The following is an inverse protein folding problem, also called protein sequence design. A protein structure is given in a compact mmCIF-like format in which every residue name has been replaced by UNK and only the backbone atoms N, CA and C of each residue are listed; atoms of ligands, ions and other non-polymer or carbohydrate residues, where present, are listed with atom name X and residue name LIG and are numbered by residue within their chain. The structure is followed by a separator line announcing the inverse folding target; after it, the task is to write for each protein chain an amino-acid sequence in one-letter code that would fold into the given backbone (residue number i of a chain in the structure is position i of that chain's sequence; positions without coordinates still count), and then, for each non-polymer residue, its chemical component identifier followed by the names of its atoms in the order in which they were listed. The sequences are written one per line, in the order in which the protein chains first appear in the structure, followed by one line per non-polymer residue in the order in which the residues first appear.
data_IF_555569690439
#
_entry.id   IF_555569690439
#
_cell.length_a   1.000
_cell.length_b   1.000
_cell.length_c   1.000
_cell.angle_alpha   90.00
_cell.angle_beta   90.00
_cell.angle_gamma   90.00
#
_symmetry.space_group_name_H-M   'P 1'
#
loop_
_entity.id
_entity.type
_entity.pdbx_description
1 polymer ?
#
# COMPACT_ATOMS: atom_id res chain seq x y z
N UNK A 1 20.30 -12.38 -13.72
CA UNK A 1 18.75 -12.09 -13.84
C UNK A 1 18.02 -11.45 -13.00
N UNK A 2 17.11 -10.32 -14.34
CA UNK A 2 16.43 -9.90 -13.29
C UNK A 2 15.14 -10.13 -12.70
N UNK A 3 15.00 -9.88 -11.41
CA UNK A 3 13.55 -10.82 -10.45
C UNK A 3 12.35 -10.26 -11.84
N UNK A 4 11.47 -11.22 -11.24
CA UNK A 4 9.95 -11.21 -12.13
C UNK A 4 9.40 -9.64 -11.32
N UNK A 5 9.45 -9.06 -10.17
CA UNK A 5 8.80 -7.94 -9.88
C UNK A 5 9.52 -6.29 -10.64
N UNK A 6 10.95 -6.39 -10.84
CA UNK A 6 11.61 -5.30 -11.61
C UNK A 6 11.49 -5.55 -13.43
N UNK A 7 10.82 -6.95 -13.65
CA UNK A 7 10.07 -7.23 -15.18
C UNK A 7 8.45 -6.67 -15.34
N UNK A 8 7.94 -6.84 -14.08
CA UNK A 8 6.45 -6.18 -14.38
C UNK A 8 6.23 -4.62 -13.91
N UNK A 9 7.54 -3.93 -13.21
CA UNK A 9 7.64 -2.74 -12.96
C UNK A 9 8.26 -1.78 -14.40
N UNK A 10 9.14 -2.16 -14.93
CA UNK A 10 9.80 -1.62 -16.23
C UNK A 10 8.93 -2.20 -17.41
N UNK A 11 8.05 -3.03 -17.33
CA UNK A 11 6.86 -3.49 -18.67
C UNK A 11 5.70 -2.26 -18.10
N UNK A 12 5.21 -2.10 -16.82
CA UNK A 12 4.27 -1.37 -16.63
C UNK A 12 4.58 0.62 -16.47
N UNK A 13 5.79 0.98 -16.44
CA UNK A 13 6.38 2.01 -16.87
C UNK A 13 6.06 2.48 -18.36
N UNK A 14 5.98 1.53 -19.07
CA UNK A 14 6.30 1.49 -20.74
C UNK A 14 5.01 1.56 -21.12
N UNK A 15 3.65 0.51 -20.58
CA UNK A 15 2.80 0.21 -20.70
C UNK A 15 1.64 0.21 -19.82
N UNK A 16 1.15 1.29 -19.54
CA UNK A 16 0.35 1.18 -18.37
C UNK A 16 -1.01 0.90 -18.79
N UNK A 17 -1.77 0.29 -17.33
CA UNK A 17 -3.40 0.16 -17.63
C UNK A 17 -3.28 -1.78 -18.02
N UNK A 18 -2.45 -2.65 -17.71
CA UNK A 18 -2.19 -3.99 -18.27
C UNK A 18 -2.87 -4.47 -17.20
N UNK A 19 -3.67 -6.29 -17.90
CA UNK A 19 -4.27 -7.21 -17.15
C UNK A 19 -2.63 -8.55 -16.70
N UNK A 20 -2.80 -8.99 -15.27
CA UNK A 20 -1.68 -9.85 -15.40
C UNK A 20 -1.35 -11.12 -16.17
N UNK A 21 -2.77 -11.22 -17.82
CA UNK A 21 -2.39 -12.06 -18.31
C UNK A 21 -1.35 -11.56 -19.21
N UNK A 22 -1.63 -10.16 -19.73
CA UNK A 22 -0.63 -9.38 -20.98
C UNK A 22 0.68 -9.06 -19.79
N UNK A 23 0.39 -9.00 -18.84
CA UNK A 23 2.00 -8.48 -18.16
C UNK A 23 2.61 -9.65 -18.46
N UNK A 24 1.86 -11.03 -17.68
CA UNK A 24 2.71 -12.68 -17.98
C UNK A 24 3.51 -12.45 -19.45
N UNK A 25 2.48 -12.46 -20.31
CA UNK A 25 3.18 -12.68 -21.62
C UNK A 25 4.11 -11.75 -22.16
N UNK A 26 4.04 -10.73 -21.80
CA UNK A 26 5.37 -9.68 -22.36
C UNK A 26 6.45 -9.93 -21.33
N UNK A 27 6.24 -10.55 -20.49
CA UNK A 27 7.77 -10.24 -19.48
C UNK A 27 8.31 -11.80 -19.72
N UNK A 28 7.44 -12.82 -20.88
CA UNK A 28 7.75 -14.26 -20.79
C UNK A 28 7.74 -14.81 -19.23
N UNK A 29 7.08 -14.74 -18.30
CA UNK A 29 5.93 -15.51 -17.21
C UNK A 29 5.15 -16.23 -16.67
N UNK A 30 4.74 -16.47 -16.37
CA UNK A 30 3.41 -17.67 -16.35
C UNK A 30 2.92 -17.06 -15.36
N UNK A 31 1.30 -16.79 -16.08
CA UNK A 31 -0.02 -15.84 -15.33
C UNK A 31 -0.24 -16.44 -13.45
N UNK A 32 0.49 -17.49 -13.68
CA UNK A 32 1.02 -17.58 -11.78
C UNK A 32 1.96 -17.38 -10.71
N UNK A 33 3.20 -17.07 -11.17
CA UNK A 33 4.09 -16.32 -11.09
C UNK A 33 3.66 -14.44 -10.88
N UNK A 34 3.25 -14.53 -12.04
CA UNK A 34 2.34 -12.72 -11.71
C UNK A 34 1.62 -12.72 -11.15
N UNK A 35 0.41 -13.24 -10.59
CA UNK A 35 -0.40 -13.31 -9.41
C UNK A 35 -0.50 -13.55 -8.26
N UNK A 36 1.18 -14.12 -8.08
CA UNK A 36 1.81 -14.13 -6.93
C UNK A 36 2.75 -12.77 -6.49
N UNK A 37 2.93 -12.11 -7.48
CA UNK A 37 4.09 -11.11 -7.39
C UNK A 37 3.39 -10.01 -7.11
N UNK A 38 2.07 -9.66 -8.13
CA UNK A 38 1.12 -8.05 -7.86
C UNK A 38 0.99 -8.09 -6.79
N UNK A 39 -0.14 -8.94 -6.09
CA UNK A 39 -0.68 -8.11 -4.86
C UNK A 39 0.89 -7.98 -3.67
N UNK A 40 2.20 -8.56 -3.86
CA UNK A 40 2.87 -7.98 -3.18
C UNK A 40 3.49 -6.84 -2.97
N UNK A 41 3.58 -6.43 -4.88
CA UNK A 41 4.24 -5.03 -5.26
C UNK A 41 3.07 -3.96 -4.76
N UNK A 42 1.77 -4.48 -4.92
CA UNK A 42 0.30 -3.70 -4.33
C UNK A 42 0.50 -3.24 -2.75
N UNK A 43 1.36 -4.60 -1.81
CA UNK A 43 1.13 -4.25 -0.45
C UNK A 43 2.42 -3.05 -0.44
N UNK A 44 3.36 -3.24 -1.38
CA UNK A 44 4.67 -2.08 -1.49
C UNK A 44 4.21 -0.55 -1.32
N UNK A 45 3.15 -0.62 -2.38
CA UNK A 45 2.98 0.78 -3.14
C UNK A 45 3.57 0.99 -4.42
N UNK A 46 4.26 -0.12 -4.54
CA UNK A 46 4.90 0.35 -5.98
C UNK A 46 4.23 0.46 -7.65
N UNK A 47 3.07 -0.35 -7.35
CA UNK A 47 2.18 -0.33 -8.25
C UNK A 47 0.98 -0.41 -7.42
N UNK A 48 -0.56 -0.42 -8.44
CA UNK A 48 -1.74 0.28 -8.03
C UNK A 48 -2.16 -0.60 -9.23
N UNK A 49 -3.89 -1.23 -8.77
CA UNK A 49 -4.98 -1.30 -9.90
C UNK A 49 -5.92 -0.72 -9.58
N UNK A 50 -7.08 -0.61 -10.75
CA UNK A 50 -8.04 -0.04 -10.91
C UNK A 50 -8.96 -1.07 -10.87
N UNK A 51 -10.40 -0.66 -10.59
CA UNK A 51 -11.39 -1.88 -10.28
C UNK A 51 -11.82 -2.77 -11.53
N UNK A 52 -11.28 -2.31 -13.12
CA UNK A 52 -11.08 -3.20 -13.57
C UNK A 52 -9.93 -4.43 -13.78
N UNK A 53 -9.24 -4.23 -12.67
CA UNK A 53 -8.31 -5.54 -12.14
C UNK A 53 -6.99 -5.20 -13.44
N UNK A 54 -6.92 -3.99 -14.23
CA UNK A 54 -5.59 -3.30 -14.30
C UNK A 54 -4.68 -2.70 -13.96
N UNK A 55 -3.25 -2.77 -13.89
CA UNK A 55 -2.74 -2.79 -13.25
C UNK A 55 -1.31 -1.14 -13.57
N UNK A 56 -1.08 -0.29 -13.10
CA UNK A 56 -0.54 0.56 -13.30
C UNK A 56 0.82 1.08 -12.12
N UNK A 57 1.74 1.53 -12.66
CA UNK A 57 3.13 1.97 -11.65
C UNK A 57 2.46 3.15 -10.66
N UNK A 58 3.12 2.83 -9.68
CA UNK A 58 2.72 4.43 -8.67
C UNK A 58 3.47 5.39 -9.52
N UNK A 59 3.07 6.77 -9.93
CA UNK A 59 3.68 8.01 -10.34
C UNK A 59 4.51 8.53 -9.34
N UNK A 60 5.95 8.58 -9.65
CA UNK A 60 6.90 10.11 -9.10
C UNK A 60 6.40 10.68 -8.60
N UNK A 61 6.52 11.12 -7.13
CA UNK A 61 6.53 12.73 -6.35
C UNK A 61 7.46 13.63 -7.44
N UNK A 62 6.87 14.42 -7.72
CA UNK A 62 7.40 15.06 -8.80
C UNK A 62 7.30 16.74 -8.20
N UNK A 63 7.60 18.02 -9.40
CA UNK A 63 7.22 19.29 -8.49
C UNK A 63 6.07 19.42 -8.23
N UNK A 64 5.65 20.17 -7.29
CA UNK A 64 4.00 20.38 -6.64
C UNK A 64 4.01 19.23 -5.70
N UNK A 65 4.69 18.11 -5.66
CA UNK A 65 3.92 17.51 -4.53
C UNK A 65 4.70 17.53 -3.45
N UNK A 66 6.04 18.46 -3.04
CA UNK A 66 6.91 18.72 -2.19
C UNK A 66 6.15 18.26 -0.65
N UNK A 67 4.87 19.01 -0.21
CA UNK A 67 3.91 18.10 0.98
C UNK A 67 3.66 16.58 1.03
N UNK A 68 3.47 16.05 -0.01
CA UNK A 68 3.44 14.58 -0.21
C UNK A 68 4.52 14.36 0.52
N UNK A 69 6.25 14.78 -0.30
CA UNK A 69 7.19 14.08 0.18
C UNK A 69 7.64 14.64 1.67
N UNK A 70 7.51 15.14 2.05
CA UNK A 70 7.60 16.44 3.44
C UNK A 70 7.25 15.01 4.10
N UNK A 71 5.71 15.17 3.95
CA UNK A 71 4.52 13.81 5.24
C UNK A 71 5.03 12.39 4.86
N UNK A 72 5.44 12.12 3.57
CA UNK A 72 6.01 10.76 3.87
C UNK A 72 7.35 10.49 4.42
N UNK A 73 8.42 11.59 4.18
CA UNK A 73 9.26 11.64 5.25
C UNK A 73 9.14 11.31 6.67
N UNK A 74 8.45 12.26 6.87
CA UNK A 74 7.36 12.05 8.66
C UNK A 74 7.39 11.04 9.16
N UNK A 75 6.50 10.21 7.86
CA UNK A 75 5.72 9.09 8.37
C UNK A 75 6.85 7.50 8.08
N UNK A 76 7.99 7.74 7.53
CA UNK A 76 8.84 7.09 7.45
C UNK A 76 9.92 7.10 8.97
N UNK A 77 9.91 8.11 9.42
CA UNK A 77 10.45 8.52 10.60
C UNK A 77 9.51 7.93 12.19
N UNK A 78 8.16 7.90 11.68
CA UNK A 78 7.55 7.63 13.22
C UNK A 78 7.77 5.88 12.92
N UNK A 79 7.50 5.44 11.84
CA UNK A 79 7.89 4.19 11.54
C UNK A 79 8.88 3.43 12.16
N UNK A 80 10.20 4.19 11.76
CA UNK A 80 11.22 3.96 12.47
C UNK A 80 11.27 3.54 13.77
N UNK A 81 10.38 4.54 14.89
CA UNK A 81 10.49 4.69 15.73
C UNK A 81 9.35 3.71 16.37
N UNK A 82 8.94 3.15 15.90
CA UNK A 82 7.49 1.87 16.06
C UNK A 82 6.32 2.81 16.69
N UNK A 83 6.27 3.94 16.38
CA UNK A 83 5.43 4.69 16.29
C UNK A 83 3.96 4.96 15.17
N UNK A 84 3.45 3.39 15.12
CA UNK A 84 2.52 2.81 14.41
C UNK A 84 1.47 3.99 14.24
N UNK A 85 0.60 3.97 15.53
CA UNK A 85 -0.76 5.15 15.04
C UNK A 85 -0.37 6.59 14.54
N UNK A 86 0.67 7.49 15.33
CA UNK A 86 0.82 8.43 14.52
C UNK A 86 1.25 8.41 13.43
N UNK A 87 2.15 7.48 12.36
CA UNK A 87 2.53 6.99 11.25
C UNK A 87 1.39 6.85 10.70
N UNK A 88 0.20 6.14 10.94
CA UNK A 88 -0.40 5.86 10.01
C UNK A 88 -1.61 6.79 9.93
N UNK A 89 -1.73 7.86 10.60
CA UNK A 89 -2.24 9.60 10.53
C UNK A 89 -1.42 10.43 9.56
N UNK A 90 -0.20 10.23 9.93
CA UNK A 90 0.71 10.95 8.72
C UNK A 90 0.63 10.89 7.09
N UNK A 91 0.54 9.14 7.25
CA UNK A 91 -0.24 8.72 5.48
C UNK A 91 -0.75 9.00 5.31
N UNK A 92 -2.17 9.27 6.21
CA UNK A 92 -3.78 9.95 5.53
C UNK A 92 -4.22 11.20 5.04
N UNK A 93 -2.79 11.91 5.78
CA UNK A 93 -2.71 13.08 5.65
C UNK A 93 -1.79 13.16 4.19
N UNK A 94 -0.74 12.48 4.17
CA UNK A 94 -0.10 12.38 2.78
C UNK A 94 -1.11 12.05 1.64
N UNK A 95 -2.16 11.21 1.79
CA UNK A 95 -3.03 10.60 0.74
C UNK A 95 -4.12 11.74 0.33
N UNK A 96 -3.99 13.08 1.21
CA UNK A 96 -4.79 13.91 0.94
C UNK A 96 -4.47 15.43 0.41
N UNK A 97 -2.92 15.03 0.87
CA UNK A 97 -2.01 16.01 -0.09
C UNK A 97 -2.07 16.16 -1.46
N UNK A 98 -2.35 15.13 -2.31
CA UNK A 98 -1.70 14.62 -3.51
C UNK A 98 -3.31 14.45 -4.24
N UNK A 99 -3.10 14.63 -5.47
CA UNK A 99 -4.04 14.31 -6.50
C UNK A 99 -3.86 13.49 -7.41
N UNK A 100 -2.27 12.84 -6.86
CA UNK A 100 -2.02 11.69 -8.20
C UNK A 100 -2.66 10.06 -7.31
N UNK A 101 -3.24 9.55 -8.59
CA UNK A 101 -3.88 8.47 -7.76
C UNK A 101 -3.38 7.04 -7.11
N UNK A 102 -2.23 6.87 -8.24
CA UNK A 102 -1.31 6.22 -7.50
C UNK A 102 -0.21 6.39 -6.08
N UNK A 103 0.24 7.93 -5.70
CA UNK A 103 0.37 8.72 -5.10
C UNK A 103 -0.63 8.38 -3.47
N UNK A 104 -1.56 8.51 -3.92
CA UNK A 104 -2.78 8.27 -3.20
C UNK A 104 -2.95 6.45 -2.50
N UNK A 105 -2.78 5.92 -3.38
CA UNK A 105 -2.82 4.62 -3.20
C UNK A 105 -1.57 3.96 -2.49
N UNK A 106 -0.71 4.20 -2.61
CA UNK A 106 0.73 4.29 -2.16
C UNK A 106 0.71 4.41 -0.96
N UNK A 107 -0.01 5.91 -0.18
CA UNK A 107 -0.10 6.39 0.79
C UNK A 107 -1.28 5.65 1.73
N UNK A 108 -2.80 5.09 1.14
CA UNK A 108 -3.29 4.38 1.49
C UNK A 108 -3.33 3.39 2.28
N UNK A 109 -2.30 2.43 1.47
CA UNK A 109 -1.60 1.16 1.50
C UNK A 109 -0.47 0.93 2.80
N UNK A 110 0.36 1.65 2.93
CA UNK A 110 1.16 2.26 3.70
C UNK A 110 0.16 3.07 5.75
N UNK A 111 -0.80 3.37 5.47
CA UNK A 111 -1.80 3.75 6.36
C UNK A 111 -2.02 2.65 7.28
N UNK A 112 -2.43 1.34 6.20
CA UNK A 112 -3.38 0.10 6.44
C UNK A 112 -2.46 -0.22 7.30
N UNK A 113 -1.20 -0.77 6.83
CA UNK A 113 -0.03 -1.15 7.10
C UNK A 113 0.27 -0.72 8.48
N UNK A 114 0.69 0.28 8.53
CA UNK A 114 0.86 1.12 10.04
C UNK A 114 -0.60 0.81 10.84
N UNK A 115 -1.53 0.72 10.49
CA UNK A 115 -2.56 0.60 11.77
C UNK A 115 -2.20 -1.17 12.06
N UNK A 116 -2.09 -1.68 11.00
CA UNK A 116 -2.18 -3.64 11.59
C UNK A 116 -0.50 -3.73 12.26
N UNK A 117 0.00 -2.81 12.35
CA UNK A 117 1.38 -2.69 12.92
C UNK A 117 1.15 -2.59 14.22
N UNK A 118 0.13 -1.49 14.22
CA UNK A 118 -0.40 -0.63 15.64
C UNK A 118 -0.97 -2.07 16.33
N UNK A 119 -1.94 -2.76 15.90
CA UNK A 119 -2.98 -3.86 16.41
C UNK A 119 -2.36 -5.09 17.04
N UNK A 120 -0.61 -5.20 15.90
CA UNK A 120 0.09 -6.39 16.62
C UNK A 120 0.84 -5.88 17.44
N UNK A 121 1.09 -4.64 17.93
CA UNK A 121 1.83 -4.54 19.15
C UNK A 121 0.76 -4.59 20.19
N UNK A 122 -0.19 -3.68 19.66
CA UNK A 122 -1.05 -3.53 21.33
C UNK A 122 -2.84 -4.06 20.94
N UNK A 123 -2.23 -5.63 21.15
CA UNK A 123 -3.71 -6.43 20.19
C UNK A 123 -4.84 -5.77 21.31
N UNK A 124 -5.97 -5.78 20.95
CA UNK A 124 -7.02 -5.26 21.78
C UNK A 124 -7.32 -6.11 23.25
N UNK A 125 -7.73 -5.63 24.47
CA UNK A 125 -7.97 -6.79 25.36
C UNK A 125 -8.90 -7.67 25.06
N UNK A 126 -9.01 -9.14 25.04
CA UNK A 126 -10.19 -9.84 24.83
C UNK A 126 -11.05 -9.38 25.90
N UNK A 127 -12.12 -9.28 25.19
CA UNK A 127 -13.76 -9.26 25.57
C UNK A 127 -13.83 -9.56 26.89
N UNK A 128 -13.71 -9.04 27.93
CA UNK A 128 -13.95 -9.06 29.33
C UNK A 128 -15.38 -10.03 29.67
N UNK A 129 -14.92 -11.61 30.12
CA UNK A 129 -15.71 -12.30 30.28
C UNK A 129 -16.30 -11.96 31.20
N UNK A 130 -16.62 -11.12 32.30
CA UNK A 130 -17.41 -10.27 32.94
C UNK A 130 -18.28 -9.15 32.58
N UNK A 131 -18.19 -8.39 31.54
CA UNK A 131 -19.27 -7.66 31.02
C UNK A 131 -20.00 -8.76 29.95
N UNK A 132 -20.62 -9.66 30.85
CA UNK A 132 -21.79 -9.89 30.55
C UNK A 132 -23.35 -8.97 31.08
N UNK A 133 -23.95 -8.13 30.28
CA UNK A 133 -24.93 -7.06 30.46
C UNK A 133 -25.67 -7.79 31.46
N UNK A 134 -25.64 -7.31 32.76
CA UNK A 134 -26.85 -7.70 33.68
C UNK A 134 -28.05 -7.10 32.92
N UNK A 135 -29.12 -8.58 33.15
CA UNK A 135 -29.97 -8.66 32.77
C UNK A 135 -30.83 -7.64 34.45
N UNK A 136 -31.25 -6.64 34.37
CA UNK A 136 -32.20 -5.85 35.03
C UNK A 136 -33.05 -6.72 34.76
N UNK A 137 -34.01 -7.10 35.97
CA UNK A 137 -35.52 -7.89 35.86
C UNK A 137 -36.17 -6.76 35.90
#
# INVERSE_FOLDING_TARGET
MMNTETLILTHLMAFPGQTPAQIANAIGRTRSTVGASLPVMVAVGDIWSDAEARYYTAEPAGEGDEKYIALCDEAYRLQERNLWNPAAHVWHQAQEATLKPGLREKARIRAIMCVEKAREKDPRPGPDPFCRRGNFR
#
